data_IF_484016514955
#
_entry.id   IF_484016514955
#
_cell.length_a   1.000
_cell.length_b   1.000
_cell.length_c   1.000
_cell.angle_alpha   90.00
_cell.angle_beta   90.00
_cell.angle_gamma   90.00
#
_symmetry.space_group_name_H-M   'P 1'
#
loop_
_entity.id
_entity.type
_entity.pdbx_description
1 polymer ?
#
# COMPACT_ATOMS: atom_id res chain seq x y z
N UNK A 1 -49.58 5.90 -13.68
CA UNK A 1 -49.11 5.79 -12.95
C UNK A 1 -47.54 4.70 -12.28
N UNK A 2 -46.79 5.83 -12.90
CA UNK A 2 -45.35 5.51 -12.80
C UNK A 2 -44.36 6.05 -13.26
N UNK A 3 -44.34 7.92 -12.41
CA UNK A 3 -43.48 8.40 -12.48
C UNK A 3 -42.61 9.28 -12.08
N UNK A 4 -42.80 8.54 -10.77
CA UNK A 4 -42.11 9.49 -9.23
C UNK A 4 -41.82 8.41 -8.94
N UNK A 5 -41.08 7.13 -9.10
CA UNK A 5 -39.99 6.46 -8.41
C UNK A 5 -38.72 6.75 -9.30
N UNK A 6 -38.88 6.94 -10.69
CA UNK A 6 -37.21 7.38 -11.01
C UNK A 6 -37.03 8.60 -10.42
N UNK A 7 -37.91 9.33 -10.51
CA UNK A 7 -37.78 11.46 -9.95
C UNK A 7 -36.68 10.98 -8.63
N UNK A 8 -37.10 10.07 -7.96
CA UNK A 8 -36.80 10.47 -6.13
C UNK A 8 -35.45 9.81 -6.44
N UNK A 9 -34.78 8.54 -7.41
CA UNK A 9 -33.68 7.96 -7.56
C UNK A 9 -32.39 9.13 -7.99
N UNK A 10 -33.33 9.70 -8.70
CA UNK A 10 -32.17 10.98 -9.52
C UNK A 10 -31.74 11.83 -8.64
N UNK A 11 -33.06 12.29 -7.53
CA UNK A 11 -32.93 13.65 -6.66
C UNK A 11 -31.58 12.86 -5.30
N UNK A 12 -32.21 11.46 -5.10
CA UNK A 12 -30.82 10.41 -3.99
C UNK A 12 -29.70 10.58 -4.68
N UNK A 13 -29.78 10.40 -5.48
CA UNK A 13 -28.06 10.49 -6.73
C UNK A 13 -28.06 11.17 -6.47
N UNK A 14 -28.04 12.68 -6.61
CA UNK A 14 -27.45 13.87 -6.61
C UNK A 14 -27.85 14.50 -5.00
N UNK A 15 -28.39 14.13 -4.23
CA UNK A 15 -27.81 14.57 -2.97
C UNK A 15 -26.98 13.67 -2.22
N UNK A 16 -26.48 12.28 -2.96
CA UNK A 16 -24.99 11.99 -2.39
C UNK A 16 -24.04 12.68 -2.98
N UNK A 17 -24.06 13.30 -4.24
CA UNK A 17 -23.42 13.78 -5.20
C UNK A 17 -22.38 14.70 -4.54
N UNK A 18 -24.09 15.83 -4.14
CA UNK A 18 -23.53 16.95 -3.32
C UNK A 18 -23.26 16.50 -1.81
N UNK A 19 -23.23 15.54 -0.91
CA UNK A 19 -22.55 15.56 0.22
C UNK A 19 -21.80 14.92 0.21
N UNK A 20 -20.76 14.39 -1.15
CA UNK A 20 -19.48 13.89 -1.21
C UNK A 20 -18.39 15.15 -1.80
N UNK A 21 -19.67 16.25 -1.92
CA UNK A 21 -19.17 17.71 -2.14
C UNK A 21 -18.41 18.77 -1.10
N UNK A 22 -19.20 18.41 -0.16
CA UNK A 22 -18.90 18.93 0.80
C UNK A 22 -18.29 18.67 2.34
N UNK A 23 -17.00 17.21 1.99
CA UNK A 23 -16.40 16.96 2.75
C UNK A 23 -14.95 18.57 2.78
N UNK A 24 -15.25 19.11 3.63
CA UNK A 24 -14.25 20.56 3.88
C UNK A 24 -12.83 20.33 4.17
N UNK A 25 -12.46 19.10 4.24
CA UNK A 25 -10.94 18.51 4.94
C UNK A 25 -10.12 18.56 3.56
N UNK A 26 -9.96 19.38 3.01
CA UNK A 26 -8.68 19.85 1.76
C UNK A 26 -7.35 19.19 2.90
N UNK A 27 -6.20 19.02 1.83
CA UNK A 27 -5.22 18.72 2.81
C UNK A 27 -4.62 19.51 3.24
N UNK A 28 -4.54 19.61 4.31
CA UNK A 28 -4.18 20.70 5.14
C UNK A 28 -2.74 21.28 4.99
N UNK A 29 -2.44 22.66 5.09
CA UNK A 29 -1.42 23.77 4.72
C UNK A 29 0.02 23.58 6.13
N UNK A 30 0.63 24.00 6.10
CA UNK A 30 2.00 23.83 7.47
C UNK A 30 2.37 24.87 6.96
N UNK A 31 2.56 25.46 7.77
CA UNK A 31 3.52 26.49 8.03
C UNK A 31 5.36 25.84 8.02
N UNK A 32 6.38 26.21 6.89
CA UNK A 32 7.32 25.73 6.62
C UNK A 32 8.22 26.22 6.22
N UNK A 33 9.94 26.64 7.32
CA UNK A 33 10.67 27.99 6.84
C UNK A 33 11.81 27.40 6.48
N UNK A 34 12.33 27.56 4.73
CA UNK A 34 13.32 27.49 5.02
C UNK A 34 14.54 27.90 5.44
N UNK A 35 16.03 27.16 5.48
CA UNK A 35 17.02 28.26 6.20
C UNK A 35 17.42 28.92 5.59
N UNK A 36 17.83 30.34 6.28
CA UNK A 36 17.92 31.26 5.99
C UNK A 36 16.58 32.19 5.27
N UNK A 37 15.43 31.78 5.42
CA UNK A 37 14.04 32.43 4.97
C UNK A 37 13.42 33.32 6.22
N UNK A 38 13.00 34.27 6.16
CA UNK A 38 12.62 35.12 7.59
C UNK A 38 11.12 34.74 7.39
N UNK A 39 10.59 34.57 6.44
CA UNK A 39 9.39 34.03 6.51
C UNK A 39 8.95 32.88 5.90
N UNK A 40 7.97 32.19 6.79
CA UNK A 40 7.52 30.84 6.42
C UNK A 40 6.61 30.70 5.22
N UNK A 41 6.60 29.68 4.42
CA UNK A 41 5.99 29.09 3.25
C UNK A 41 4.88 28.17 3.96
N UNK A 42 3.04 28.36 3.43
CA UNK A 42 2.58 27.16 3.32
C UNK A 42 2.45 26.64 2.09
N UNK A 43 2.82 25.11 3.03
CA UNK A 43 2.96 24.16 1.76
C UNK A 43 1.82 23.02 2.31
N UNK A 44 1.64 22.10 1.38
CA UNK A 44 0.48 21.22 2.06
C UNK A 44 1.43 20.11 2.78
N UNK A 45 0.36 19.40 3.70
CA UNK A 45 0.96 18.51 5.10
C UNK A 45 1.72 17.29 4.13
N UNK A 46 1.48 16.40 3.21
CA UNK A 46 2.10 15.23 1.86
C UNK A 46 3.41 15.98 1.43
N UNK A 47 3.21 17.13 0.88
CA UNK A 47 4.46 17.72 0.34
C UNK A 47 5.98 18.16 1.30
N UNK A 48 5.13 18.53 2.78
CA UNK A 48 6.03 18.75 3.99
C UNK A 48 6.99 17.19 4.35
N UNK A 49 5.68 16.19 3.84
CA UNK A 49 6.22 14.83 4.93
C UNK A 49 6.65 14.03 4.02
N UNK A 50 6.82 14.30 2.56
CA UNK A 50 7.46 13.59 1.43
C UNK A 50 9.14 14.53 1.32
N UNK A 51 9.34 15.42 2.14
CA UNK A 51 10.67 15.99 2.26
C UNK A 51 11.21 15.22 3.36
N UNK A 52 10.61 14.66 4.71
CA UNK A 52 10.86 14.27 5.73
C UNK A 52 11.03 12.85 5.19
N UNK A 53 10.79 12.16 4.00
CA UNK A 53 11.43 10.74 3.44
C UNK A 53 10.03 9.97 3.99
N UNK A 54 8.64 10.47 4.57
CA UNK A 54 7.36 9.72 4.87
C UNK A 54 6.76 9.99 3.78
N UNK A 55 6.56 8.51 3.28
CA UNK A 55 5.65 8.33 2.29
C UNK A 55 4.37 7.74 2.60
N UNK A 56 3.13 7.10 1.94
CA UNK A 56 1.86 6.80 2.06
C UNK A 56 1.24 6.43 1.06
N UNK A 57 1.13 4.69 1.23
CA UNK A 57 0.24 4.11 0.77
C UNK A 57 -1.32 4.00 1.48
N UNK A 58 -2.03 5.09 1.33
CA UNK A 58 -3.53 5.32 1.88
C UNK A 58 -4.81 4.72 1.08
N UNK A 59 -4.67 4.50 -0.08
CA UNK A 59 -5.57 4.13 -0.83
C UNK A 59 -5.71 2.64 -1.54
N UNK A 60 -6.70 2.37 -2.51
CA UNK A 60 -6.28 1.44 -3.36
C UNK A 60 -4.86 1.55 -4.27
N UNK A 61 -4.22 0.40 -4.45
CA UNK A 61 -3.08 0.90 -5.44
C UNK A 61 -3.31 0.48 -6.72
N UNK A 62 -3.22 1.57 -7.85
CA UNK A 62 -3.12 1.64 -9.31
C UNK A 62 -1.43 2.26 -9.70
N UNK A 63 -1.82 2.21 -11.27
CA UNK A 63 -0.56 2.51 -11.97
C UNK A 63 -0.10 4.47 -11.34
N UNK A 64 -1.26 4.87 -11.42
CA UNK A 64 -1.09 6.74 -10.82
C UNK A 64 -0.21 6.54 -9.91
N UNK A 65 -0.92 5.96 -8.60
CA UNK A 65 -0.14 6.10 -7.35
C UNK A 65 1.39 5.23 -7.31
N UNK A 66 1.63 3.78 -8.00
CA UNK A 66 2.30 3.58 -8.08
C UNK A 66 3.64 4.41 -8.29
N UNK A 67 3.06 5.04 -9.77
CA UNK A 67 4.31 5.75 -10.64
C UNK A 67 4.82 6.93 -9.59
N UNK A 68 4.04 7.24 -8.83
CA UNK A 68 3.93 8.43 -7.80
C UNK A 68 4.86 7.93 -6.47
N UNK A 69 4.62 6.97 -6.12
CA UNK A 69 5.54 6.63 -5.05
C UNK A 69 7.07 5.91 -5.68
N UNK A 70 6.83 5.74 -6.90
CA UNK A 70 8.32 5.35 -7.62
C UNK A 70 9.17 6.00 -7.82
N UNK A 71 8.27 7.38 -8.48
CA UNK A 71 9.20 8.66 -8.64
C UNK A 71 9.77 9.52 -7.82
N UNK A 72 8.92 9.27 -6.44
CA UNK A 72 9.58 9.97 -5.18
C UNK A 72 10.62 9.11 -4.21
N UNK A 73 10.50 7.70 -4.61
CA UNK A 73 11.37 7.10 -3.88
C UNK A 73 13.34 6.98 -4.72
N UNK A 74 13.15 7.23 -5.96
CA UNK A 74 14.23 7.14 -6.55
C UNK A 74 14.77 8.65 -6.59
N UNK A 75 13.59 9.89 -6.53
CA UNK A 75 14.31 10.93 -6.57
C UNK A 75 14.85 11.32 -4.75
N UNK A 76 14.41 10.85 -3.72
CA UNK A 76 14.68 11.45 -2.55
C UNK A 76 16.32 9.86 -2.35
N UNK A 77 15.65 8.75 -2.84
CA UNK A 77 17.19 8.12 -2.89
C UNK A 77 18.51 8.58 -3.79
N UNK A 78 17.85 9.72 -4.95
CA UNK A 78 18.95 10.16 -5.51
C UNK A 78 19.61 11.48 -4.93
N UNK A 79 18.97 12.10 -3.85
CA UNK A 79 18.87 12.95 -3.02
C UNK A 79 20.30 12.95 -1.73
N UNK A 80 19.77 11.70 -1.44
CA UNK A 80 20.70 10.90 -0.36
C UNK A 80 20.53 9.53 0.31
N UNK A 81 21.44 9.02 -0.31
CA UNK A 81 21.31 7.29 -0.26
C UNK A 81 21.53 6.53 1.24
N UNK A 82 21.53 7.44 2.25
CA UNK A 82 21.99 7.41 3.45
C UNK A 82 21.22 7.42 4.30
N UNK A 83 20.69 8.02 4.07
CA UNK A 83 18.92 8.41 4.99
C UNK A 83 17.49 7.07 4.38
N UNK A 84 17.00 6.76 5.45
CA UNK A 84 16.13 6.16 5.15
C UNK A 84 14.60 6.44 4.52
N UNK A 85 13.63 5.56 3.67
CA UNK A 85 12.42 5.96 3.17
C UNK A 85 11.91 5.59 4.54
N UNK A 86 10.94 6.05 4.78
CA UNK A 86 9.50 5.28 5.68
C UNK A 86 7.60 5.44 5.01
N UNK A 87 7.31 4.12 4.48
CA UNK A 87 6.34 4.02 3.64
C UNK A 87 5.18 3.77 4.62
N UNK A 88 4.38 4.26 4.95
CA UNK A 88 3.06 4.07 5.71
C UNK A 88 1.98 3.36 5.39
N UNK A 89 1.82 2.01 5.14
CA UNK A 89 0.31 1.12 4.11
C UNK A 89 -0.63 1.20 5.08
N UNK A 90 -1.53 1.90 4.71
CA UNK A 90 -2.94 1.44 4.96
C UNK A 90 -4.05 1.44 3.67
N UNK A 91 -4.19 0.29 2.77
CA UNK A 91 -4.57 -0.10 1.78
C UNK A 91 -4.81 -1.60 1.56
N UNK A 92 -5.85 -1.31 0.62
CA UNK A 92 -7.04 -3.11 0.52
C UNK A 92 -5.79 -3.60 -0.30
N UNK A 93 -4.69 -3.01 -1.10
CA UNK A 93 -4.22 -3.65 -2.10
C UNK A 93 -4.56 -2.85 -3.91
N UNK A 94 -4.80 -3.85 -4.98
CA UNK A 94 -4.67 -3.13 -5.74
C UNK A 94 -4.16 -3.81 -6.89
N UNK A 95 -3.90 -2.99 -7.92
CA UNK A 95 -3.46 -3.72 -9.59
C UNK A 95 -1.97 -4.61 -8.74
N UNK A 96 -1.70 -6.03 -9.39
CA UNK A 96 -0.32 -6.87 -9.25
C UNK A 96 0.78 -6.40 -9.93
N UNK A 97 0.60 -5.57 -11.07
CA UNK A 97 1.80 -4.77 -12.11
C UNK A 97 2.35 -3.75 -11.29
N UNK A 98 1.32 -2.47 -10.73
CA UNK A 98 1.43 -1.76 -9.86
C UNK A 98 2.22 -2.19 -8.53
N UNK A 99 1.80 -2.97 -8.04
CA UNK A 99 2.57 -3.42 -6.86
C UNK A 99 3.86 -4.44 -7.10
N UNK A 100 4.23 -4.93 -7.79
CA UNK A 100 5.41 -5.74 -8.60
C UNK A 100 6.07 -4.34 -8.79
N UNK A 101 5.37 -2.99 -10.03
CA UNK A 101 7.32 -1.85 -10.05
C UNK A 101 7.54 -1.63 -8.17
N UNK A 102 6.24 -1.09 -7.88
CA UNK A 102 6.60 -0.41 -6.09
C UNK A 102 7.80 -1.52 -5.27
N UNK A 103 7.57 -3.03 -5.20
CA UNK A 103 8.31 -3.67 -4.84
C UNK A 103 9.72 -3.97 -5.38
N UNK A 104 9.80 -3.73 -6.83
CA UNK A 104 10.99 -3.63 -7.34
C UNK A 104 11.71 -2.15 -6.86
N UNK A 105 11.05 -1.02 -7.41
CA UNK A 105 11.91 -0.10 -6.83
C UNK A 105 12.16 0.22 -5.68
N UNK A 106 11.98 -0.63 -4.60
CA UNK A 106 11.90 -0.79 -3.36
C UNK A 106 13.18 -1.15 -3.24
N UNK A 107 13.45 -2.47 -3.83
CA UNK A 107 14.42 -3.11 -3.82
C UNK A 107 15.69 -2.49 -4.60
N UNK A 108 15.38 -1.64 -5.44
CA UNK A 108 16.26 -1.28 -6.38
C UNK A 108 17.16 -0.17 -5.86
N UNK A 109 16.19 0.91 -5.17
CA UNK A 109 16.56 2.43 -4.88
C UNK A 109 17.94 1.71 -3.27
N UNK A 110 19.02 2.65 -3.58
CA UNK A 110 20.06 2.53 -2.45
C UNK A 110 19.58 2.51 -1.04
N UNK A 111 18.64 3.34 -0.64
CA UNK A 111 17.93 4.27 0.30
C UNK A 111 16.99 3.08 1.16
N UNK A 112 17.64 2.22 2.24
CA UNK A 112 16.43 1.54 2.74
C UNK A 112 15.06 2.07 2.92
N UNK A 113 14.30 1.08 2.61
CA UNK A 113 12.81 1.23 3.02
C UNK A 113 12.55 0.80 3.93
N UNK A 114 12.03 1.33 5.52
CA UNK A 114 11.18 1.12 6.12
C UNK A 114 9.78 0.72 5.89
N UNK A 115 9.10 -0.06 6.20
CA UNK A 115 7.70 -0.41 5.82
C UNK A 115 7.00 -0.04 7.40
N UNK A 116 5.56 0.59 7.66
CA UNK A 116 4.97 0.96 8.57
C UNK A 116 3.31 0.08 7.88
N UNK A 117 2.71 -1.30 8.32
CA UNK A 117 1.08 -1.33 8.22
C UNK A 117 0.89 -0.09 9.39
N UNK A 118 -0.46 0.31 9.04
CA UNK A 118 -1.22 0.62 9.83
C UNK A 118 -2.81 0.59 9.11
N UNK A 119 -3.43 0.30 10.59
CA UNK A 119 -4.92 0.37 10.35
C UNK A 119 -4.82 -1.02 9.25
N UNK A 120 -4.87 -0.89 7.76
CA UNK A 120 -5.29 -2.66 7.11
C UNK A 120 -4.41 -2.41 6.05
N UNK A 121 -3.57 -3.58 5.92
CA UNK A 121 -2.88 -3.93 5.14
C UNK A 121 -2.88 -5.22 4.10
N UNK A 122 -3.98 -4.96 3.26
CA UNK A 122 -4.53 -6.50 2.46
C UNK A 122 -4.26 -6.51 0.83
N UNK A 123 -3.60 -7.79 0.25
CA UNK A 123 -3.33 -8.41 -0.60
C UNK A 123 -2.10 -7.55 -1.47
N UNK A 124 -2.14 -6.81 -2.68
CA UNK A 124 -0.99 -6.19 -3.01
C UNK A 124 -0.13 -5.19 -1.88
N UNK A 125 -0.65 -4.82 -1.50
CA UNK A 125 -0.35 -3.67 0.16
C UNK A 125 0.21 -4.35 1.29
N UNK A 126 -0.19 -5.67 1.26
CA UNK A 126 0.64 -7.04 2.17
C UNK A 126 1.92 -7.16 1.86
N UNK A 127 2.05 -7.06 0.68
CA UNK A 127 2.86 -7.75 -0.19
C UNK A 127 4.35 -6.92 0.13
N UNK A 128 3.40 -5.50 -0.50
CA UNK A 128 4.69 -4.22 -0.38
C UNK A 128 5.18 -4.14 0.96
N UNK A 129 4.35 -4.36 1.84
CA UNK A 129 4.60 -4.36 3.81
C UNK A 129 5.83 -5.42 3.68
N UNK A 130 5.45 -6.47 3.44
CA UNK A 130 6.64 -7.61 3.64
C UNK A 130 7.80 -7.28 3.29
N UNK A 131 7.79 -6.44 1.73
CA UNK A 131 8.63 -6.08 0.73
C UNK A 131 10.03 -5.21 1.36
N UNK A 132 9.91 -4.21 2.53
CA UNK A 132 10.44 -3.85 3.32
C UNK A 132 11.86 -4.25 3.67
N UNK A 133 12.61 -3.36 3.77
CA UNK A 133 13.87 -3.59 4.61
C UNK A 133 13.67 -4.16 5.76
N UNK A 134 14.89 -5.69 5.52
CA UNK A 134 14.56 -6.97 6.45
C UNK A 134 15.22 -6.27 7.81
N UNK A 135 14.44 -6.72 8.93
CA UNK A 135 14.51 -5.87 10.23
C UNK A 135 13.80 -4.44 10.63
N UNK A 136 13.29 -4.15 9.48
CA UNK A 136 12.66 -2.21 9.74
C UNK A 136 11.39 -2.85 8.93
N UNK A 137 10.87 -3.87 9.18
CA UNK A 137 9.17 -4.06 8.08
C UNK A 137 7.74 -4.07 9.84
N UNK A 138 7.58 -2.94 10.28
CA UNK A 138 6.66 -2.79 11.47
C UNK A 138 4.98 -3.07 10.88
N UNK A 139 4.69 -3.25 11.96
CA UNK A 139 3.29 -3.23 11.96
C UNK A 139 2.57 -2.47 13.32
N UNK A 140 1.08 -1.12 13.35
CA UNK A 140 0.99 -1.46 14.65
C UNK A 140 0.32 -2.61 15.17
N UNK A 141 0.09 -2.13 16.67
CA UNK A 141 -0.93 -3.32 17.35
C UNK A 141 -1.98 -3.37 17.16
N UNK A 142 -2.82 -2.60 16.61
CA UNK A 142 -3.64 -3.06 15.54
C UNK A 142 -4.16 -3.00 14.25
N UNK A 143 -2.58 -2.91 13.58
CA UNK A 143 -2.93 -3.32 11.72
C UNK A 143 -3.51 -4.82 11.61
N UNK A 144 -4.43 -4.89 10.78
CA UNK A 144 -4.91 -6.15 10.03
C UNK A 144 -3.87 -6.21 9.01
N UNK A 145 -3.68 -7.37 8.59
CA UNK A 145 -3.07 -7.49 7.30
C UNK A 145 -3.68 -8.76 6.68
N UNK A 146 -3.61 -8.87 5.24
CA UNK A 146 -4.55 -10.10 4.63
C UNK A 146 -3.59 -10.42 3.32
N UNK A 147 -3.57 -11.83 3.38
CA UNK A 147 -2.77 -12.38 2.18
C UNK A 147 -4.11 -13.69 1.18
N UNK A 148 -3.71 -13.29 0.21
CA UNK A 148 -4.74 -14.07 -0.72
C UNK A 148 -3.64 -14.19 -1.83
N UNK A 149 -4.52 -15.39 -2.77
CA UNK A 149 -3.68 -14.89 -4.14
C UNK A 149 -4.64 -14.02 -4.92
N UNK A 150 -3.72 -13.78 -6.24
CA UNK A 150 -4.12 -12.62 -7.40
C UNK A 150 -5.12 -13.06 -7.89
N UNK A 151 -6.32 -11.96 -7.97
CA UNK A 151 -7.87 -12.27 -8.52
C UNK A 151 -7.71 -11.73 -9.91
N UNK A 152 -8.45 -12.02 -10.80
CA UNK A 152 -8.80 -11.30 -12.15
C UNK A 152 -9.70 -11.68 -12.79
N UNK A 153 -10.73 -11.11 -13.52
CA UNK A 153 -11.57 -11.55 -14.35
C UNK A 153 -11.21 -10.63 -15.59
N UNK A 154 -11.37 -11.46 -17.04
CA UNK A 154 -11.37 -11.13 -17.95
C UNK A 154 -12.92 -11.21 -18.94
N UNK A 155 -13.05 -10.26 -20.13
CA UNK A 155 -14.11 -10.65 -21.12
C UNK A 155 -13.35 -10.34 -22.54
N UNK A 156 -13.84 -11.51 -23.17
CA UNK A 156 -13.09 -11.16 -24.65
C UNK A 156 -13.34 -12.82 -25.47
N UNK A 157 -12.57 -12.72 -26.48
CA UNK A 157 -12.98 -14.39 -27.33
C UNK A 157 -11.80 -15.22 -26.48
N UNK A 158 -12.48 -16.72 -26.83
CA UNK A 158 -11.70 -17.59 -26.23
C UNK A 158 -10.14 -17.92 -25.87
N UNK A 159 -9.87 -17.56 -26.86
CA UNK A 159 -8.30 -17.68 -26.95
C UNK A 159 -7.82 -16.74 -26.25
N UNK A 160 -8.11 -15.37 -26.32
CA UNK A 160 -7.33 -14.13 -25.08
C UNK A 160 -7.63 -14.71 -23.29
N UNK A 161 -8.77 -15.07 -23.56
CA UNK A 161 -9.57 -15.87 -21.96
C UNK A 161 -8.15 -16.76 -21.55
N UNK A 162 -7.48 -17.66 -22.27
CA UNK A 162 -6.57 -19.24 -22.27
C UNK A 162 -5.75 -17.91 -21.98
N UNK A 163 -5.06 -16.98 -22.64
CA UNK A 163 -3.44 -16.26 -22.20
C UNK A 163 -3.75 -15.53 -21.02
N UNK A 164 -4.92 -14.99 -20.89
CA UNK A 164 -4.76 -14.53 -19.81
C UNK A 164 -4.95 -15.29 -18.37
N UNK A 165 -5.79 -16.53 -18.54
CA UNK A 165 -5.52 -17.10 -17.66
C UNK A 165 -4.18 -17.90 -17.44
N UNK A 166 -3.36 -18.03 -18.07
CA UNK A 166 -2.06 -18.39 -17.58
C UNK A 166 -1.13 -17.59 -17.29
N UNK A 167 -1.48 -15.92 -17.60
CA UNK A 167 -0.37 -15.14 -16.77
C UNK A 167 -1.20 -14.67 -15.34
N UNK A 168 -2.16 -14.92 -15.18
CA UNK A 168 -2.88 -15.07 -14.02
C UNK A 168 -1.93 -16.14 -12.96
N UNK A 169 -2.09 -17.39 -13.47
CA UNK A 169 -1.49 -18.49 -13.18
C UNK A 169 0.18 -18.24 -13.14
N UNK A 170 0.66 -18.19 -13.76
CA UNK A 170 2.30 -17.01 -13.70
C UNK A 170 2.51 -15.93 -12.80
N UNK A 171 1.58 -15.17 -12.78
CA UNK A 171 1.99 -14.21 -11.58
C UNK A 171 1.36 -14.38 -10.14
N UNK A 172 0.89 -15.97 -10.13
CA UNK A 172 0.24 -16.33 -8.70
C UNK A 172 1.81 -17.28 -7.92
N UNK A 173 2.69 -18.15 -9.22
CA UNK A 173 3.72 -18.52 -8.84
C UNK A 173 4.52 -17.64 -8.94
N UNK A 174 4.73 -16.48 -8.93
CA UNK A 174 5.61 -15.20 -8.76
C UNK A 174 5.41 -14.81 -7.46
N UNK A 175 4.48 -14.57 -7.01
CA UNK A 175 4.00 -13.72 -5.66
C UNK A 175 4.46 -14.80 -4.90
N UNK A 176 3.83 -16.09 -4.84
CA UNK A 176 3.88 -17.12 -4.29
C UNK A 176 5.41 -17.41 -3.81
N UNK A 177 6.42 -17.68 -4.58
CA UNK A 177 7.62 -17.59 -4.63
C UNK A 177 8.41 -16.11 -3.79
N UNK A 178 8.27 -15.25 -3.58
CA UNK A 178 8.66 -14.29 -3.44
C UNK A 178 7.85 -14.08 -1.80
N UNK A 179 6.66 -14.41 -1.56
CA UNK A 179 6.26 -14.81 -0.28
C UNK A 179 7.22 -15.31 0.48
N UNK A 180 7.25 -16.65 -0.04
CA UNK A 180 8.67 -17.58 0.28
C UNK A 180 10.34 -16.88 0.84
N UNK A 181 10.32 -16.37 0.01
CA UNK A 181 11.58 -15.58 0.19
C UNK A 181 11.68 -14.24 1.21
N UNK A 182 10.53 -13.58 1.54
CA UNK A 182 10.21 -12.79 2.12
C UNK A 182 9.67 -12.81 3.27
N UNK A 183 9.44 -13.87 3.62
CA UNK A 183 8.58 -15.04 5.33
C UNK A 183 9.57 -15.84 5.78
N UNK A 184 10.26 -16.92 5.10
CA UNK A 184 11.08 -17.58 5.23
C UNK A 184 10.37 -18.73 5.29
N UNK A 185 8.61 -18.77 4.84
CA UNK A 185 7.62 -19.88 5.32
C UNK A 185 7.70 -20.57 4.15
N UNK A 186 7.59 -22.41 4.48
CA UNK A 186 7.38 -23.32 3.30
C UNK A 186 6.32 -23.07 2.37
N UNK A 187 6.78 -23.26 0.55
CA UNK A 187 6.55 -23.03 -0.41
C UNK A 187 4.80 -23.66 -0.09
N UNK A 188 4.64 -25.16 0.39
CA UNK A 188 3.43 -25.75 1.11
C UNK A 188 2.60 -24.64 1.52
N UNK A 189 3.17 -24.33 2.78
CA UNK A 189 2.20 -23.19 3.92
C UNK A 189 1.85 -22.49 3.01
N UNK A 190 2.68 -21.07 2.01
CA UNK A 190 1.77 -20.27 1.44
C UNK A 190 1.12 -20.30 0.34
N UNK A 191 1.29 -21.56 -0.29
CA UNK A 191 0.36 -22.33 -1.42
C UNK A 191 -0.86 -22.38 -0.78
N UNK A 192 -0.98 -23.10 -0.17
CA UNK A 192 -2.38 -23.81 1.09
C UNK A 192 -2.81 -21.76 1.62
N UNK A 193 -2.06 -21.09 2.10
CA UNK A 193 -2.63 -19.99 3.01
C UNK A 193 -2.94 -18.37 1.71
N UNK A 194 -1.97 -18.68 0.68
CA UNK A 194 -2.46 -17.70 -0.38
C UNK A 194 -4.25 -18.31 -1.11
N UNK A 195 -4.38 -19.61 -0.74
CA UNK A 195 -5.68 -20.52 -1.64
C UNK A 195 -7.12 -18.91 -1.47
N UNK A 196 -6.95 -18.86 0.01
CA UNK A 196 -8.43 -17.62 0.53
C UNK A 196 -7.64 -17.01 1.38
N UNK A 197 -8.63 -15.98 1.80
CA UNK A 197 -8.63 -14.62 2.44
C UNK A 197 -7.49 -15.11 3.69
N UNK A 198 -6.92 -15.03 3.80
CA UNK A 198 -6.13 -14.97 5.28
C UNK A 198 -5.90 -13.85 6.10
N UNK A 199 -6.42 -13.45 7.25
CA UNK A 199 -6.84 -12.47 7.80
C UNK A 199 -5.35 -12.96 9.04
N UNK A 200 -4.33 -11.67 9.46
CA UNK A 200 -3.48 -11.97 10.58
C UNK A 200 -3.74 -10.81 11.37
N UNK A 201 -3.55 -10.99 12.78
CA UNK A 201 -2.87 -9.46 13.38
C UNK A 201 -1.89 -9.45 13.64
N UNK A 202 -1.42 -7.74 13.53
CA UNK A 202 0.38 -7.85 13.67
C UNK A 202 1.15 -8.43 14.53
N UNK A 203 0.63 -9.35 15.12
CA UNK A 203 1.25 -10.09 16.48
C UNK A 203 1.77 -11.37 15.28
N UNK A 204 0.61 -12.38 14.76
CA UNK A 204 0.57 -13.18 13.83
C UNK A 204 1.56 -13.20 12.66
N UNK A 205 1.49 -11.41 12.18
CA UNK A 205 1.98 -11.47 10.83
C UNK A 205 3.44 -11.43 11.20
N UNK A 206 4.03 -10.67 12.20
CA UNK A 206 5.59 -11.06 12.84
C UNK A 206 5.64 -12.63 13.14
N UNK A 207 4.87 -13.37 13.51
CA UNK A 207 5.39 -14.91 13.61
C UNK A 207 5.34 -15.24 12.42
N UNK A 208 4.43 -15.08 11.17
CA UNK A 208 4.24 -15.84 10.28
C UNK A 208 6.04 -15.25 9.17
N UNK A 209 6.38 -13.76 9.52
CA UNK A 209 7.46 -13.47 8.80
C UNK A 209 6.92 -12.46 8.06
N UNK A 210 5.84 -11.48 8.16
CA UNK A 210 5.51 -10.36 6.79
C UNK A 210 6.14 -9.63 7.55
N UNK A 211 6.29 -9.08 8.82
CA UNK A 211 6.75 -8.03 9.64
C UNK A 211 7.61 -7.94 10.57
N UNK A 212 8.75 -7.64 10.85
CA UNK A 212 9.91 -8.03 12.19
C UNK A 212 9.47 -7.34 12.92
N UNK A 213 8.87 -6.75 13.71
CA UNK A 213 8.00 -6.05 14.40
C UNK A 213 7.22 -5.36 14.70
N UNK A 214 6.40 -5.48 15.98
CA UNK A 214 5.28 -4.87 16.13
C UNK A 214 5.50 -3.45 16.80
N UNK A 215 5.05 -2.45 16.51
CA UNK A 215 5.83 -1.29 17.19
C UNK A 215 4.73 -0.72 18.28
N UNK A 216 4.98 -0.80 19.22
CA UNK A 216 4.14 -0.50 20.76
C UNK A 216 4.79 0.53 21.95
N UNK A 217 3.95 1.52 21.80
CA UNK A 217 4.40 2.72 22.65
C UNK A 217 4.72 2.43 23.95
N UNK A 218 5.64 1.51 24.41
CA UNK A 218 6.44 1.15 25.24
C UNK A 218 7.24 1.30 25.54
N UNK A 219 7.74 3.11 25.78
CA UNK A 219 8.42 4.01 26.01
C UNK A 219 8.76 3.42 27.79
N UNK A 220 8.16 2.59 28.53
CA UNK A 220 8.39 2.36 29.90
C UNK A 220 9.34 0.85 30.41
N UNK A 221 9.75 0.27 29.05
CA UNK A 221 10.21 -1.02 29.53
C UNK A 221 12.04 -1.10 28.91
N UNK A 222 12.77 -0.41 29.22
CA UNK A 222 13.73 -0.36 29.58
C UNK A 222 14.34 -0.63 31.21
#
# INVERSE_FOLDING_TARGET
>A
LSSSSAASDVYKRQLVKLFISFMPIGVPKVAYRLPGEAVPQWVDLYNRLYRERVLFLGSALDDELANQLNGIMLYLSAEDSQRRLFLYINSPGGSVTAGLSVFDIMNYVDAAVTTIGIGFAASMASFILAGGERGARLALPHCRIMIHQPQGGMEGQASEIVLEKDEIIRLRKLIGRLYVDLTGQSAATIARDLDRDKFLSARDAREYGLVDLVASNDSNKM
#
